data_IF_567316214343
#
_entry.id   IF_567316214343
#
_cell.length_a   1.000
_cell.length_b   1.000
_cell.length_c   1.000
_cell.angle_alpha   90.00
_cell.angle_beta   90.00
_cell.angle_gamma   90.00
#
_symmetry.space_group_name_H-M   'P 1'
#
loop_
_entity.id
_entity.type
_entity.pdbx_description
1 polymer ?
#
# COMPACT_ATOMS: atom_id res chain seq x y z
N UNK A 1 -18.31 29.57 27.43
CA UNK A 1 -18.50 29.62 26.15
C UNK A 1 -16.90 30.29 25.46
N UNK A 2 -16.69 29.73 25.25
CA UNK A 2 -15.48 29.94 23.78
C UNK A 2 -15.56 29.34 22.57
N UNK A 3 -15.22 30.32 21.26
CA UNK A 3 -15.67 30.02 20.01
C UNK A 3 -15.18 28.68 19.45
N UNK A 4 -16.45 28.63 18.80
CA UNK A 4 -16.16 27.52 17.58
C UNK A 4 -15.72 28.08 15.86
N UNK A 5 -14.41 27.89 16.04
CA UNK A 5 -13.76 28.08 14.34
C UNK A 5 -14.02 26.86 14.06
N UNK A 6 -14.04 27.56 12.49
CA UNK A 6 -14.48 26.57 11.44
C UNK A 6 -13.94 25.60 10.81
N UNK A 7 -14.18 24.32 10.41
CA UNK A 7 -13.80 23.09 9.31
C UNK A 7 -13.75 23.70 8.28
N UNK A 8 -12.57 23.70 7.10
CA UNK A 8 -12.69 24.23 6.04
C UNK A 8 -13.56 22.87 4.88
N UNK A 9 -14.90 23.42 4.49
CA UNK A 9 -15.26 22.66 3.17
C UNK A 9 -14.30 22.43 2.26
N UNK A 10 -13.79 21.11 1.44
CA UNK A 10 -13.05 21.11 0.25
C UNK A 10 -14.54 21.42 -0.59
N UNK A 11 -14.21 21.98 -1.96
CA UNK A 11 -14.87 21.90 -2.87
C UNK A 11 -14.42 21.12 -3.73
N UNK A 12 -15.79 20.29 -4.43
CA UNK A 12 -15.91 19.64 -5.65
C UNK A 12 -15.57 20.39 -6.97
N UNK A 13 -13.96 20.10 -7.49
CA UNK A 13 -13.99 20.68 -8.85
C UNK A 13 -14.72 19.36 -9.78
N UNK A 14 -15.61 19.76 -10.75
CA UNK A 14 -16.04 19.30 -11.50
C UNK A 14 -14.98 19.21 -12.83
N UNK A 15 -14.58 18.07 -13.35
CA UNK A 15 -13.87 17.48 -14.41
C UNK A 15 -14.39 16.49 -15.25
N UNK A 16 -15.33 16.88 -15.76
CA UNK A 16 -15.37 15.91 -17.20
C UNK A 16 -14.66 14.96 -17.55
N UNK A 17 -14.85 13.71 -17.64
CA UNK A 17 -13.97 12.68 -17.94
C UNK A 17 -14.96 12.00 -19.29
N UNK A 18 -13.84 12.43 -20.45
CA UNK A 18 -14.79 11.92 -22.17
C UNK A 18 -14.84 10.08 -22.03
N UNK A 19 -15.94 9.65 -22.23
CA UNK A 19 -16.36 8.85 -22.48
C UNK A 19 -15.40 8.18 -23.97
N UNK A 20 -14.68 7.18 -24.23
CA UNK A 20 -14.10 6.54 -25.35
C UNK A 20 -14.80 5.07 -25.53
N UNK A 21 -15.65 4.51 -26.42
CA UNK A 21 -16.18 3.60 -26.32
C UNK A 21 -14.90 2.11 -27.15
N UNK A 22 -15.65 1.09 -25.86
CA UNK A 22 -14.95 -0.38 -27.02
C UNK A 22 -15.50 -0.88 -27.55
N UNK A 23 -15.39 -1.45 -28.93
CA UNK A 23 -16.10 -1.86 -29.72
C UNK A 23 -15.95 -3.60 -29.77
N UNK A 24 -16.99 -4.03 -29.59
CA UNK A 24 -17.33 -5.70 -30.06
C UNK A 24 -18.64 -5.95 -30.14
N UNK A 25 -19.74 -6.14 -31.31
CA UNK A 25 -20.70 -6.40 -31.88
C UNK A 25 -20.57 -7.91 -32.04
N UNK A 26 -21.30 -8.83 -31.82
CA UNK A 26 -21.83 -10.09 -32.88
C UNK A 26 -21.35 -11.33 -31.84
N UNK A 27 -22.41 -12.05 -31.21
CA UNK A 27 -23.98 -11.94 -31.96
C UNK A 27 -24.99 -12.71 -31.45
N UNK A 28 -25.80 -12.35 -31.92
CA UNK A 28 -27.44 -12.22 -31.77
C UNK A 28 -27.47 -13.83 -32.11
N UNK A 29 -28.35 -14.38 -31.30
CA UNK A 29 -29.26 -15.43 -31.23
C UNK A 29 -30.55 -15.16 -30.54
N UNK A 30 -31.69 -14.75 -30.97
CA UNK A 30 -32.70 -14.62 -30.42
C UNK A 30 -33.35 -16.18 -30.20
N UNK A 31 -33.92 -16.49 -29.04
CA UNK A 31 -35.03 -17.51 -28.55
C UNK A 31 -35.99 -16.83 -28.10
N UNK A 32 -36.92 -16.79 -28.38
CA UNK A 32 -38.29 -16.84 -27.63
C UNK A 32 -39.08 -18.03 -27.41
N UNK A 33 -38.73 -18.87 -26.00
CA UNK A 33 -40.37 -18.99 -25.61
C UNK A 33 -40.07 -19.57 -24.23
N UNK A 34 -40.78 -19.10 -23.17
CA UNK A 34 -41.44 -20.12 -22.03
C UNK A 34 -40.82 -19.59 -20.97
N UNK A 35 -41.91 -18.90 -20.05
CA UNK A 35 -41.63 -19.04 -18.82
C UNK A 35 -41.87 -20.50 -17.92
N UNK A 36 -40.51 -20.47 -17.29
CA UNK A 36 -40.42 -21.70 -16.16
C UNK A 36 -39.03 -20.79 -14.90
N UNK A 37 -40.09 -20.81 -13.47
CA UNK A 37 -39.10 -19.99 -12.44
C UNK A 37 -38.24 -21.24 -12.27
N UNK A 38 -37.17 -20.94 -12.16
CA UNK A 38 -35.88 -21.83 -11.26
C UNK A 38 -35.49 -20.93 -10.97
N UNK A 39 -36.13 -21.43 -9.31
CA UNK A 39 -34.98 -20.90 -8.49
C UNK A 39 -33.58 -21.68 -7.79
N UNK A 40 -32.98 -21.46 -8.85
CA UNK A 40 -31.91 -22.16 -8.63
C UNK A 40 -31.03 -21.31 -7.00
N UNK A 41 -31.54 -22.19 -5.91
CA UNK A 41 -31.07 -22.30 -4.97
C UNK A 41 -30.00 -22.73 -4.94
N UNK A 42 -28.83 -21.58 -5.07
CA UNK A 42 -27.48 -21.92 -4.60
C UNK A 42 -27.01 -22.22 -3.60
N UNK A 43 -26.77 -23.35 -2.89
CA UNK A 43 -26.84 -23.23 -1.65
C UNK A 43 -25.40 -22.67 -1.51
N UNK A 44 -25.03 -21.41 -1.32
CA UNK A 44 -23.78 -21.14 -0.68
C UNK A 44 -23.37 -22.19 -0.10
N UNK A 45 -22.19 -22.93 0.03
CA UNK A 45 -21.27 -23.81 1.13
C UNK A 45 -20.70 -22.29 1.71
N UNK A 46 -20.94 -21.68 2.93
CA UNK A 46 -19.92 -21.12 3.74
C UNK A 46 -19.13 -21.79 3.91
N UNK A 47 -17.67 -22.04 3.58
CA UNK A 47 -16.76 -22.69 4.04
C UNK A 47 -16.77 -21.53 5.61
N UNK A 48 -16.17 -22.50 6.63
CA UNK A 48 -16.22 -22.17 7.99
C UNK A 48 -15.07 -21.76 8.06
N UNK A 49 -14.95 -20.38 9.20
CA UNK A 49 -13.61 -20.07 9.54
C UNK A 49 -12.52 -20.90 10.13
N UNK A 50 -11.45 -21.13 9.22
CA UNK A 50 -10.36 -21.58 9.56
C UNK A 50 -9.26 -20.79 10.73
N UNK A 51 -8.66 -20.61 11.31
CA UNK A 51 -7.41 -19.58 11.63
C UNK A 51 -6.39 -20.05 10.62
N UNK A 52 -5.73 -21.23 10.14
CA UNK A 52 -4.82 -21.89 10.07
C UNK A 52 -4.50 -21.57 8.79
N UNK A 53 -5.89 -21.45 8.10
CA UNK A 53 -6.00 -20.88 6.86
C UNK A 53 -5.30 -19.56 6.70
N UNK A 54 -5.63 -18.32 7.37
CA UNK A 54 -5.05 -17.48 7.74
C UNK A 54 -3.87 -17.11 7.93
N UNK A 55 -2.99 -17.91 8.52
CA UNK A 55 -1.84 -17.90 9.47
C UNK A 55 -0.83 -18.63 8.58
N UNK A 56 -1.08 -19.73 7.64
CA UNK A 56 -0.64 -20.44 6.33
C UNK A 56 -0.35 -19.03 5.38
N UNK A 57 -1.38 -18.54 4.93
CA UNK A 57 -1.22 -17.42 4.19
C UNK A 57 -0.48 -16.22 4.36
N UNK A 58 -0.29 -15.62 5.48
CA UNK A 58 0.38 -14.74 5.64
C UNK A 58 1.84 -15.25 5.95
N UNK A 59 1.93 -16.08 6.00
CA UNK A 59 3.44 -17.19 6.37
C UNK A 59 4.13 -17.83 5.19
N UNK A 60 2.99 -17.85 4.16
CA UNK A 60 3.74 -17.92 2.92
C UNK A 60 3.38 -16.45 1.92
N UNK A 61 3.02 -15.75 2.33
CA UNK A 61 3.01 -14.36 1.85
C UNK A 61 4.70 -13.48 2.28
N UNK A 62 4.72 -13.70 3.48
CA UNK A 62 6.26 -13.28 3.82
C UNK A 62 7.47 -13.79 3.57
N UNK A 63 7.29 -16.25 3.69
CA UNK A 63 8.12 -16.66 2.83
C UNK A 63 8.58 -16.16 1.46
N UNK A 64 7.44 -15.89 0.54
CA UNK A 64 7.70 -15.48 -0.79
C UNK A 64 8.34 -13.64 -1.14
N UNK A 65 8.03 -12.98 0.22
CA UNK A 65 8.86 -11.68 0.14
C UNK A 65 10.32 -11.59 0.75
N UNK A 66 10.55 -12.83 1.53
CA UNK A 66 12.10 -13.06 1.77
C UNK A 66 12.62 -14.11 0.10
N UNK A 67 11.72 -14.71 -0.11
CA UNK A 67 12.44 -15.51 -1.29
C UNK A 67 12.80 -14.77 -2.69
N UNK A 68 12.06 -13.53 -2.84
CA UNK A 68 12.35 -12.54 -3.94
C UNK A 68 13.33 -11.61 -3.45
N UNK A 69 13.53 -12.17 -2.53
CA UNK A 69 14.74 -11.11 -1.68
C UNK A 69 14.92 -9.82 -1.97
N UNK A 70 13.23 -9.49 -0.92
CA UNK A 70 12.79 -8.30 -0.49
C UNK A 70 13.16 -8.09 1.19
N UNK A 71 12.53 -8.64 1.78
CA UNK A 71 12.54 -8.94 3.14
C UNK A 71 13.90 -9.88 3.64
N UNK A 72 14.46 -9.59 4.39
CA UNK A 72 15.01 -10.34 5.29
C UNK A 72 14.74 -11.35 6.35
N UNK A 73 14.94 -12.54 6.40
CA UNK A 73 14.04 -13.92 6.96
C UNK A 73 13.83 -13.35 8.98
N UNK A 74 15.56 -12.63 9.05
CA UNK A 74 15.32 -12.49 10.62
C UNK A 74 14.17 -11.38 10.91
N UNK A 75 13.73 -10.46 10.01
CA UNK A 75 12.49 -9.16 10.39
C UNK A 75 11.33 -10.24 11.17
N UNK A 76 11.14 -11.38 10.19
CA UNK A 76 9.82 -11.93 10.26
C UNK A 76 9.82 -12.92 12.17
N UNK A 77 9.12 -12.32 13.08
CA UNK A 77 8.53 -12.75 14.17
C UNK A 77 7.84 -13.61 14.00
N UNK A 78 8.20 -15.04 14.56
CA UNK A 78 7.41 -16.30 14.79
C UNK A 78 6.32 -16.54 15.98
N UNK A 79 5.49 -16.66 15.81
CA UNK A 79 4.73 -17.38 17.27
C UNK A 79 5.95 -18.74 17.96
N UNK A 80 5.41 -18.59 18.98
CA UNK A 80 5.51 -19.63 19.98
C UNK A 80 4.84 -20.77 19.57
N UNK A 81 5.17 -22.41 19.99
CA UNK A 81 4.27 -23.62 19.38
C UNK A 81 2.97 -23.06 20.11
N UNK A 82 2.85 -22.35 21.17
CA UNK A 82 1.27 -22.23 21.57
C UNK A 82 0.70 -21.15 21.73
N UNK A 83 1.19 -20.27 20.47
CA UNK A 83 1.43 -18.78 20.01
C UNK A 83 1.92 -17.49 21.26
N UNK A 84 1.81 -16.38 20.98
CA UNK A 84 2.18 -15.41 21.75
C UNK A 84 1.04 -15.22 23.03
N UNK A 85 1.98 -14.96 24.30
CA UNK A 85 1.28 -15.35 25.62
C UNK A 85 0.73 -13.29 25.81
N UNK A 86 0.18 -13.40 26.91
CA UNK A 86 -1.04 -12.45 26.87
C UNK A 86 -0.54 -11.05 27.57
N UNK A 87 0.79 -11.54 27.94
CA UNK A 87 2.22 -10.45 28.32
C UNK A 87 2.97 -9.84 26.71
N UNK A 88 2.89 -10.84 25.51
CA UNK A 88 3.28 -10.44 24.37
C UNK A 88 2.06 -9.61 23.56
N UNK A 89 1.23 -10.33 23.45
CA UNK A 89 0.00 -9.74 22.43
C UNK A 89 -0.99 -8.66 23.31
N UNK A 90 -1.56 -7.63 22.95
CA UNK A 90 -2.44 -6.62 23.26
C UNK A 90 -3.64 -7.53 23.53
N UNK A 91 -3.86 -8.13 24.33
CA UNK A 91 -5.14 -8.50 24.62
C UNK A 91 -6.21 -8.13 25.56
N UNK A 92 -5.94 -7.49 26.30
CA UNK A 92 -6.55 -6.12 27.08
C UNK A 92 -7.24 -5.26 26.18
N UNK A 93 -6.15 -4.56 25.55
CA UNK A 93 -6.66 -3.43 24.77
C UNK A 93 -7.60 -4.27 23.34
N UNK A 94 -7.38 -5.15 22.70
CA UNK A 94 -8.46 -5.90 21.82
C UNK A 94 -9.62 -5.97 23.06
N UNK A 95 -9.58 -6.69 23.91
CA UNK A 95 -11.03 -6.79 24.54
C UNK A 95 -11.48 -5.59 24.74
N UNK A 96 -11.27 -4.89 25.50
CA UNK A 96 -11.54 -3.33 25.61
C UNK A 96 -11.96 -2.88 24.06
N UNK A 97 -11.17 -3.22 22.95
CA UNK A 97 -12.09 -2.85 21.47
C UNK A 97 -13.06 -3.78 20.86
N UNK A 98 -13.56 -4.53 22.00
CA UNK A 98 -14.92 -5.95 21.72
C UNK A 98 -14.22 -6.60 20.54
N UNK A 99 -13.18 -6.70 20.47
CA UNK A 99 -12.57 -8.00 19.40
C UNK A 99 -13.22 -9.42 20.21
N UNK A 100 -13.43 -10.20 19.00
CA UNK A 100 -13.58 -11.43 19.77
C UNK A 100 -12.86 -12.70 20.18
N UNK A 101 -12.75 -13.37 21.14
CA UNK A 101 -12.11 -14.58 21.17
C UNK A 101 -11.39 -15.10 19.94
N UNK A 102 -12.01 -15.17 18.84
CA UNK A 102 -12.05 -15.71 17.64
C UNK A 102 -10.59 -14.96 16.85
N UNK A 103 -11.00 -13.82 16.80
CA UNK A 103 -9.71 -12.79 16.63
C UNK A 103 -8.70 -12.67 17.16
N UNK A 104 -8.91 -12.75 18.64
CA UNK A 104 -7.76 -12.69 19.48
C UNK A 104 -6.64 -14.34 19.54
N UNK A 105 -7.35 -15.45 19.28
CA UNK A 105 -6.58 -16.54 19.04
C UNK A 105 -5.69 -16.62 17.77
N UNK A 106 -6.62 -16.07 16.18
CA UNK A 106 -5.97 -15.56 15.41
C UNK A 106 -4.55 -14.81 15.66
N UNK A 107 -4.88 -13.75 15.97
CA UNK A 107 -3.65 -12.95 16.39
C UNK A 107 -2.41 -13.49 17.13
N UNK A 108 -3.10 -14.19 18.14
CA UNK A 108 -1.49 -15.34 18.89
C UNK A 108 -0.89 -16.20 18.18
N UNK A 109 -1.06 -16.60 16.80
CA UNK A 109 -0.75 -17.37 15.77
C UNK A 109 -0.33 -16.39 14.93
N UNK A 110 -0.30 -15.28 14.55
CA UNK A 110 0.01 -14.65 13.57
C UNK A 110 1.60 -15.08 13.40
N UNK A 111 2.26 -14.61 12.31
CA UNK A 111 3.72 -14.53 12.17
C UNK A 111 3.45 -12.36 12.17
N UNK A 112 4.33 -11.99 12.76
CA UNK A 112 4.86 -10.51 12.35
C UNK A 112 5.85 -10.02 12.35
N UNK A 113 5.82 -8.58 11.58
CA UNK A 113 7.04 -7.92 10.95
C UNK A 113 7.63 -7.18 12.22
N UNK A 114 8.61 -7.18 12.79
CA UNK A 114 9.53 -6.67 13.95
C UNK A 114 9.78 -5.35 13.53
N UNK A 115 10.20 -4.47 12.57
CA UNK A 115 10.42 -3.37 12.08
C UNK A 115 8.92 -2.92 11.59
N UNK A 116 8.08 -2.07 12.47
CA UNK A 116 6.71 -1.14 11.93
C UNK A 116 6.18 0.33 12.35
N UNK A 117 7.42 0.92 12.85
CA UNK A 117 7.13 2.01 13.56
C UNK A 117 8.32 3.32 13.17
N UNK A 118 9.28 2.86 12.64
CA UNK A 118 9.97 3.93 12.27
C UNK A 118 9.99 4.50 10.69
N UNK A 119 9.96 5.22 10.46
CA UNK A 119 9.07 6.04 9.28
C UNK A 119 10.66 5.83 8.45
N UNK A 120 11.51 5.77 9.11
CA UNK A 120 13.07 5.16 8.62
C UNK A 120 12.77 3.54 8.28
N UNK A 121 12.05 2.88 7.76
CA UNK A 121 12.51 1.35 7.63
C UNK A 121 11.18 0.66 7.63
N UNK A 122 10.10 1.04 7.38
CA UNK A 122 8.63 0.24 6.96
C UNK A 122 8.94 -0.68 5.59
N UNK A 123 8.18 -1.94 5.80
CA UNK A 123 8.14 -3.00 4.67
C UNK A 123 6.99 -3.17 4.30
N UNK A 124 6.18 -2.77 3.03
CA UNK A 124 5.20 -3.19 2.63
C UNK A 124 5.25 -4.37 2.23
N UNK A 125 3.34 -5.08 2.75
CA UNK A 125 3.42 -6.14 2.39
C UNK A 125 2.05 -6.52 0.99
N UNK A 126 2.07 -5.51 0.58
CA UNK A 126 1.41 -5.11 -0.75
C UNK A 126 1.32 -3.57 -1.12
N UNK A 127 1.41 -3.01 -1.96
CA UNK A 127 1.24 -1.71 -2.88
C UNK A 127 0.52 -0.46 -1.56
N UNK A 128 1.57 0.33 -1.36
CA UNK A 128 0.90 1.34 -0.06
C UNK A 128 0.61 0.76 1.14
N UNK A 129 0.59 -0.63 1.50
CA UNK A 129 0.27 -1.02 2.57
C UNK A 129 1.49 -1.62 3.16
N UNK A 130 0.69 -1.50 4.55
CA UNK A 130 2.12 -2.01 6.15
C UNK A 130 1.30 -2.90 6.64
N UNK A 131 1.92 -3.93 7.13
CA UNK A 131 1.29 -4.98 7.76
C UNK A 131 0.91 -4.55 9.19
N UNK A 132 0.01 -5.13 10.00
CA UNK A 132 -0.11 -4.67 11.49
C UNK A 132 0.45 -5.65 11.97
N UNK A 133 0.54 -4.87 13.50
CA UNK A 133 1.11 -5.43 14.71
C UNK A 133 0.69 -5.30 15.88
N UNK A 134 -0.24 -6.78 16.62
CA UNK A 134 -0.80 -6.55 17.46
C UNK A 134 0.55 -6.64 18.89
N UNK A 135 1.68 -7.03 18.82
CA UNK A 135 2.39 -7.03 19.81
C UNK A 135 2.59 -6.09 20.73
N UNK A 136 2.27 -6.20 22.14
CA UNK A 136 2.42 -4.73 23.07
C UNK A 136 3.63 -4.29 22.79
N UNK A 137 4.61 -4.44 22.77
CA UNK A 137 6.04 -3.32 22.67
C UNK A 137 6.34 -3.17 21.01
N UNK A 138 5.18 -3.37 20.26
CA UNK A 138 5.75 -3.15 18.91
C UNK A 138 4.54 -2.02 17.98
N UNK A 139 5.24 -1.49 17.35
CA UNK A 139 3.88 -0.71 16.74
C UNK A 139 3.32 0.00 16.98
N UNK A 140 2.13 0.44 16.88
CA UNK A 140 1.37 1.92 17.49
C UNK A 140 0.96 0.92 19.43
N UNK A 141 1.26 -0.25 19.55
CA UNK A 141 0.96 -0.49 20.98
C UNK A 141 2.27 0.29 22.16
N UNK A 142 3.66 0.11 21.45
CA UNK A 142 4.53 0.66 21.82
C UNK A 142 4.85 2.20 22.55
N UNK A 143 3.75 3.24 21.87
CA UNK A 143 4.51 4.41 22.27
C UNK A 143 2.77 5.10 22.52
N UNK A 144 2.25 4.91 23.43
CA UNK A 144 1.47 4.95 24.52
C UNK A 144 0.40 5.98 23.55
N UNK A 145 0.25 5.99 22.34
CA UNK A 145 -0.32 6.58 21.19
C UNK A 145 -2.61 6.62 21.66
N UNK A 146 -2.71 7.97 22.12
CA UNK A 146 -4.13 7.64 22.23
C UNK A 146 -4.92 7.29 21.15
N UNK A 147 -4.55 6.53 20.17
CA UNK A 147 -5.48 7.20 18.64
C UNK A 147 -5.34 5.77 17.83
N UNK A 148 -5.67 4.29 18.85
CA UNK A 148 -5.40 3.26 17.65
C UNK A 148 -6.28 2.92 16.59
N UNK A 149 -7.25 4.47 16.27
CA UNK A 149 -8.51 4.36 15.96
C UNK A 149 -8.24 3.80 14.43
N UNK A 150 -7.02 3.70 13.55
CA UNK A 150 -6.80 3.29 12.42
C UNK A 150 -6.12 1.96 12.63
N UNK A 151 -6.34 1.22 13.67
CA UNK A 151 -6.33 -0.38 14.03
C UNK A 151 -8.02 -1.46 13.73
N UNK A 152 -9.16 0.04 13.82
CA UNK A 152 -10.61 -0.49 13.72
C UNK A 152 -11.63 -0.91 12.56
N UNK A 153 -11.52 0.50 11.84
CA UNK A 153 -11.89 0.38 10.16
C UNK A 153 -11.20 1.61 9.54
N UNK A 154 -11.31 1.41 8.24
CA UNK A 154 -10.74 2.04 7.44
C UNK A 154 -11.40 3.72 7.45
N UNK A 155 -13.01 3.80 8.04
CA UNK A 155 -13.86 4.90 8.22
C UNK A 155 -14.44 5.12 9.01
N UNK A 156 -14.46 6.63 9.89
CA UNK A 156 -15.45 7.13 10.85
C UNK A 156 -15.37 6.14 12.19
N UNK A 157 -14.63 7.00 12.82
CA UNK A 157 -14.53 6.68 14.30
C UNK A 157 -15.79 5.92 15.24
N UNK A 158 -16.79 6.66 14.92
CA UNK A 158 -18.00 6.91 15.68
C UNK A 158 -18.84 5.21 15.73
N UNK A 159 -18.64 4.53 14.64
CA UNK A 159 -19.31 3.53 14.98
C UNK A 159 -18.50 2.18 15.54
N UNK A 160 -19.13 1.35 16.49
CA UNK A 160 -18.64 0.11 16.22
C UNK A 160 -18.27 -0.93 15.38
N UNK A 161 -17.31 -1.59 14.89
CA UNK A 161 -16.57 -2.36 13.98
C UNK A 161 -17.46 -3.97 14.60
N UNK A 162 -17.52 -4.60 13.56
CA UNK A 162 -18.14 -5.83 14.01
C UNK A 162 -16.99 -6.48 14.73
N UNK A 163 -17.42 -7.48 15.88
CA UNK A 163 -16.46 -8.18 16.77
C UNK A 163 -15.00 -9.10 16.32
N UNK A 164 -15.64 -9.93 15.06
CA UNK A 164 -15.06 -10.73 14.34
C UNK A 164 -14.57 -10.11 13.61
N UNK A 165 -14.11 -8.50 13.29
CA UNK A 165 -13.46 -7.94 12.19
C UNK A 165 -11.62 -7.34 12.62
N UNK A 166 -11.30 -7.53 11.62
CA UNK A 166 -9.55 -7.24 11.88
C UNK A 166 -8.75 -7.03 10.69
N UNK A 167 -8.21 -6.01 10.85
CA UNK A 167 -7.29 -5.48 9.96
C UNK A 167 -5.69 -6.34 9.77
N UNK A 168 -5.49 -7.03 8.91
CA UNK A 168 -4.36 -7.60 8.76
C UNK A 168 -3.06 -6.50 8.47
N UNK A 169 -3.67 -5.83 7.23
CA UNK A 169 -2.69 -4.41 6.81
C UNK A 169 -3.57 -2.97 6.87
N UNK A 170 -2.73 -1.86 6.76
CA UNK A 170 -3.08 -0.64 6.43
C UNK A 170 -2.22 -0.17 5.67
N UNK A 171 -2.99 1.53 5.65
CA UNK A 171 -2.28 2.55 5.09
C UNK A 171 -2.84 3.55 4.15
N UNK A 172 -2.46 4.14 3.90
CA UNK A 172 -3.41 5.75 3.12
C UNK A 172 -4.12 5.61 2.07
N UNK A 173 -3.28 4.89 0.79
CA UNK A 173 -4.05 4.70 0.00
C UNK A 173 -4.24 3.12 -0.41
N UNK A 174 -3.91 2.32 0.43
CA UNK A 174 -3.45 1.13 0.82
C UNK A 174 -5.06 -0.27 -0.26
N UNK A 175 -4.87 -1.37 -0.65
CA UNK A 175 -5.67 -2.27 -0.16
C UNK A 175 -5.68 -2.77 1.24
N UNK A 176 -6.80 -2.67 2.52
CA UNK A 176 -6.66 -3.03 3.75
C UNK A 176 -7.50 -4.08 3.55
N UNK A 177 -6.07 -5.18 4.40
CA UNK A 177 -6.70 -6.83 4.42
C UNK A 177 -7.78 -6.73 5.64
N UNK A 178 -8.77 -6.69 5.52
CA UNK A 178 -9.88 -6.68 6.82
C UNK A 178 -10.33 -8.54 6.15
N UNK A 179 -9.72 -8.68 7.85
CA UNK A 179 -10.37 -10.26 8.20
C UNK A 179 -11.55 -10.20 8.97
N UNK A 180 -13.08 -11.08 8.36
CA UNK A 180 -14.00 -11.29 8.92
C UNK A 180 -13.65 -12.84 9.74
N UNK A 181 -13.66 -12.98 11.05
CA UNK A 181 -13.58 -14.27 11.35
C UNK A 181 -15.16 -15.23 11.70
N UNK A 182 -16.08 -14.15 11.32
CA UNK A 182 -17.42 -14.70 11.77
C UNK A 182 -18.08 -15.45 10.54
N UNK A 183 -17.64 -14.88 9.38
CA UNK A 183 -17.88 -15.48 8.00
C UNK A 183 -17.02 -16.19 7.33
N UNK A 184 -15.62 -16.01 7.65
CA UNK A 184 -14.40 -16.73 7.01
C UNK A 184 -13.79 -16.05 6.11
N UNK A 185 -14.21 -14.50 5.77
CA UNK A 185 -14.01 -14.19 4.41
C UNK A 185 -12.86 -12.94 4.91
N UNK A 186 -12.23 -12.75 3.54
CA UNK A 186 -11.53 -11.03 3.33
C UNK A 186 -11.93 -9.93 2.68
N UNK A 187 -12.14 -9.15 3.11
CA UNK A 187 -12.29 -7.71 2.73
C UNK A 187 -11.26 -6.90 2.03
N UNK A 188 -10.65 -7.17 1.19
CA UNK A 188 -9.56 -6.42 0.51
C UNK A 188 -10.30 -5.03 0.26
N UNK A 189 -10.10 -4.15 0.66
CA UNK A 189 -10.79 -2.97 1.31
C UNK A 189 -9.87 -1.59 0.79
N UNK A 190 -10.03 -1.58 -0.76
CA UNK A 190 -9.57 -0.26 -1.57
C UNK A 190 -9.89 1.23 -0.83
N UNK A 191 -9.11 2.31 -1.70
CA UNK A 191 -9.51 3.81 -1.62
C UNK A 191 -11.08 3.77 -2.66
N UNK A 192 -11.00 3.04 -3.40
CA UNK A 192 -12.28 3.17 -4.39
C UNK A 192 -13.69 2.62 -3.69
N UNK A 193 -14.59 3.40 -4.11
CA UNK A 193 -16.02 3.31 -4.04
C UNK A 193 -16.46 1.70 -5.04
N UNK A 194 -16.68 0.42 -4.37
CA UNK A 194 -16.70 -0.71 -5.54
C UNK A 194 -18.20 -0.84 -5.25
N UNK A 195 -19.29 -0.67 -4.34
CA UNK A 195 -20.81 -1.24 -4.32
C UNK A 195 -21.15 0.67 -4.05
N UNK A 196 -22.46 0.62 -4.72
CA UNK A 196 -22.61 2.30 -4.92
C UNK A 196 -24.24 1.73 -3.97
N UNK A 197 -24.56 2.70 -3.08
CA UNK A 197 -25.52 2.57 -2.23
C UNK A 197 -25.72 1.39 -0.97
N UNK A 198 -24.22 1.33 -0.22
CA UNK A 198 -24.07 0.15 0.55
C UNK A 198 -25.25 0.41 2.02
N UNK A 199 -25.62 -0.43 2.38
CA UNK A 199 -26.21 -0.27 4.02
C UNK A 199 -25.11 0.41 4.97
N UNK A 200 -26.01 1.84 5.46
CA UNK A 200 -25.46 2.75 6.31
C UNK A 200 -25.13 1.48 7.78
N UNK A 201 -25.28 0.33 7.91
CA UNK A 201 -25.13 -0.12 9.01
C UNK A 201 -24.05 -1.22 8.75
N UNK A 202 -23.66 -1.53 7.35
CA UNK A 202 -22.36 -2.05 6.43
C UNK A 202 -21.67 -1.44 5.65
N UNK A 203 -21.09 -0.13 5.65
CA UNK A 203 -20.01 0.79 5.21
C UNK A 203 -19.08 0.02 4.42
N UNK A 204 -18.60 -1.02 4.90
CA UNK A 204 -17.48 -1.77 4.54
C UNK A 204 -17.67 -2.13 2.84
N UNK A 205 -18.92 -2.41 2.45
CA UNK A 205 -19.28 -2.85 1.33
C UNK A 205 -19.45 -1.89 0.38
N UNK A 206 -19.15 -0.54 0.96
CA UNK A 206 -19.08 0.47 0.01
C UNK A 206 -17.67 0.03 -1.02
N UNK A 207 -16.61 -0.40 -0.32
CA UNK A 207 -15.02 -0.32 -0.81
C UNK A 207 -14.62 -1.64 -0.61
N UNK A 208 -15.05 -2.66 -0.41
CA UNK A 208 -14.58 -3.92 -1.13
C UNK A 208 -15.94 -4.59 -1.50
N UNK A 209 -16.02 -6.21 -2.03
CA UNK A 209 -16.56 -7.09 -2.60
C UNK A 209 -15.82 -8.07 -1.31
N UNK A 210 -16.69 -9.32 -0.85
CA UNK A 210 -16.00 -10.20 -0.32
C UNK A 210 -15.38 -11.13 -0.80
N UNK A 211 -14.23 -11.95 -0.52
CA UNK A 211 -13.50 -13.02 -0.82
C UNK A 211 -12.91 -13.77 -0.33
N UNK A 212 -13.01 -15.28 -1.00
CA UNK A 212 -12.59 -16.07 -0.08
C UNK A 212 -10.92 -15.71 0.19
N UNK A 213 -10.25 -16.33 1.55
CA UNK A 213 -9.24 -15.89 2.32
C UNK A 213 -7.91 -16.48 1.40
N UNK A 214 -8.27 -17.94 1.12
CA UNK A 214 -7.09 -18.36 0.43
C UNK A 214 -7.27 -18.14 -1.11
N UNK A 215 -8.39 -17.85 -1.85
CA UNK A 215 -8.09 -17.41 -3.51
C UNK A 215 -7.73 -16.07 -3.45
N UNK A 216 -8.12 -15.49 -2.91
CA UNK A 216 -7.44 -14.25 -2.70
C UNK A 216 -5.83 -13.88 -2.63
N UNK A 217 -5.41 -15.04 -1.88
CA UNK A 217 -3.89 -14.36 -1.54
C UNK A 217 -3.08 -15.42 -2.54
N UNK A 218 -3.71 -16.83 -2.85
CA UNK A 218 -3.29 -17.13 -4.31
C UNK A 218 -3.14 -16.30 -5.57
N UNK A 219 -4.28 -15.50 -5.61
CA UNK A 219 -3.96 -14.28 -6.82
C UNK A 219 -3.68 -13.78 -6.68
N UNK A 220 -3.08 -13.18 -5.32
CA UNK A 220 -1.53 -12.06 -4.91
C UNK A 220 0.17 -12.94 -5.20
N UNK A 221 -0.18 -13.68 -4.62
CA UNK A 221 0.98 -14.62 -5.16
C UNK A 221 1.29 -14.59 -6.54
N UNK A 222 0.81 -15.08 -7.31
CA UNK A 222 0.43 -15.17 -8.47
C UNK A 222 1.10 -14.21 -8.97
N UNK A 223 0.35 -12.72 -8.46
CA UNK A 223 0.92 -11.27 -8.81
C UNK A 223 2.04 -11.04 -8.98
N UNK A 224 2.50 -11.52 -7.65
CA UNK A 224 4.09 -11.06 -7.10
C UNK A 224 5.14 -12.27 -7.98
N UNK A 225 4.81 -13.43 -7.80
CA UNK A 225 5.53 -14.33 -9.02
C UNK A 225 5.59 -14.03 -10.61
N UNK A 226 4.49 -13.52 -11.23
CA UNK A 226 4.58 -13.20 -12.43
C UNK A 226 5.29 -11.78 -12.53
N UNK A 227 5.15 -10.96 -11.15
CA UNK A 227 6.13 -9.74 -11.26
C UNK A 227 4.78 -8.78 -12.25
N UNK A 228 3.89 -8.55 -11.81
CA UNK A 228 2.85 -7.65 -12.09
C UNK A 228 2.89 -6.64 -10.79
N UNK A 229 3.27 -7.16 -9.68
CA UNK A 229 3.57 -6.11 -8.33
C UNK A 229 4.73 -7.03 -7.67
N UNK A 230 5.65 -5.65 -8.09
CA UNK A 230 6.82 -5.94 -8.32
C UNK A 230 7.48 -5.72 -6.38
N UNK A 231 7.99 -6.30 -5.88
CA UNK A 231 8.74 -6.31 -4.54
C UNK A 231 10.22 -5.56 -4.76
N UNK A 232 10.41 -4.27 -4.31
CA UNK A 232 11.64 -3.53 -4.65
C UNK A 232 12.11 -3.32 -3.50
N UNK A 233 13.50 -3.99 -2.68
CA UNK A 233 14.17 -3.87 -1.48
C UNK A 233 14.75 -2.56 -1.25
N UNK A 234 14.58 -2.57 -0.39
CA UNK A 234 15.82 -0.88 -0.44
C UNK A 234 17.34 -1.16 -0.66
N UNK A 235 17.81 -0.06 -0.90
CA UNK A 235 19.56 -0.42 -1.35
C UNK A 235 19.89 0.72 -0.33
N UNK A 236 21.18 0.30 -0.40
CA UNK A 236 22.26 1.36 0.58
C UNK A 236 22.70 2.63 0.40
N UNK A 237 22.26 2.93 -1.02
CA UNK A 237 22.78 3.97 -2.12
C UNK A 237 21.40 4.48 -2.06
N UNK A 238 20.46 4.75 -2.27
CA UNK A 238 19.48 5.44 -2.03
C UNK A 238 18.52 5.96 -0.63
N UNK A 239 17.89 6.85 -1.21
CA UNK A 239 17.44 7.41 -0.16
C UNK A 239 16.53 8.35 -0.22
N UNK A 240 15.64 7.38 -1.00
CA UNK A 240 13.94 7.06 -0.75
C UNK A 240 14.05 5.95 0.63
N UNK A 241 13.08 6.14 1.40
CA UNK A 241 13.43 5.86 2.48
C UNK A 241 12.45 4.59 3.12
N UNK A 242 12.30 3.34 1.63
CA UNK A 242 11.69 2.04 2.77
C UNK A 242 11.40 1.57 1.26
N UNK A 243 11.39 0.35 2.07
CA UNK A 243 11.01 -1.44 1.08
C UNK A 243 9.54 -0.66 0.74
N UNK A 244 9.47 -1.00 -0.81
CA UNK A 244 8.45 -0.55 -1.72
C UNK A 244 7.77 -1.28 -2.27
N UNK A 245 6.36 -2.18 -2.40
CA UNK A 245 6.13 -2.88 -3.33
C UNK A 245 5.35 -1.76 -4.53
N UNK A 246 6.19 -2.08 -6.04
CA UNK A 246 5.57 -1.23 -6.60
C UNK A 246 4.90 -2.32 -8.07
N UNK A 247 4.11 -1.31 -8.79
CA UNK A 247 3.25 -1.94 -10.26
C UNK A 247 4.70 -1.80 -10.86
N UNK A 248 4.79 -3.27 -12.26
CA UNK A 248 5.44 -3.36 -12.98
C UNK A 248 5.50 -2.37 -13.99
N UNK A 249 4.59 -1.55 -13.84
CA UNK A 249 4.45 -0.54 -14.97
C UNK A 249 4.73 1.10 -14.50
N UNK A 250 5.29 1.14 -13.16
CA UNK A 250 5.90 2.57 -12.59
C UNK A 250 7.72 1.69 -13.19
N UNK A 251 8.35 3.25 -12.76
CA UNK A 251 10.01 3.40 -13.54
C UNK A 251 10.56 2.30 -13.32
N UNK A 252 10.34 2.60 -11.72
CA UNK A 252 11.33 1.59 -10.43
C UNK A 252 10.85 0.13 -10.53
N UNK A 253 9.73 -0.15 -10.78
CA UNK A 253 8.71 -1.52 -10.57
C UNK A 253 9.35 -1.87 -12.29
N UNK A 254 9.37 -1.48 -13.45
CA UNK A 254 9.74 -2.25 -14.37
C UNK A 254 11.38 -2.43 -13.61
N UNK A 255 12.52 -1.60 -13.59
CA UNK A 255 13.58 -1.60 -13.81
C UNK A 255 13.75 -3.32 -12.45
N UNK A 256 13.20 -3.33 -11.70
CA UNK A 256 13.53 -4.45 -10.60
C UNK A 256 12.66 -5.76 -11.21
N UNK A 257 11.59 -5.43 -12.08
CA UNK A 257 11.21 -6.64 -13.00
C UNK A 257 12.55 -7.52 -13.71
N UNK A 258 13.03 -6.16 -14.59
CA UNK A 258 13.84 -6.72 -15.49
C UNK A 258 15.00 -7.19 -14.53
N UNK A 259 15.67 -6.73 -13.46
CA UNK A 259 16.56 -7.07 -13.10
C UNK A 259 16.44 -8.82 -12.05
N UNK A 260 15.15 -9.02 -11.90
CA UNK A 260 14.66 -10.31 -11.22
C UNK A 260 14.58 -11.17 -12.17
N UNK A 261 14.35 -11.14 -13.25
CA UNK A 261 14.16 -11.94 -14.44
C UNK A 261 15.19 -12.32 -15.27
N UNK A 262 16.23 -11.25 -15.36
CA UNK A 262 17.78 -11.62 -15.68
C UNK A 262 18.61 -12.25 -14.80
N UNK A 263 18.38 -12.78 -13.39
CA UNK A 263 18.85 -12.64 -12.25
C UNK A 263 18.35 -14.30 -12.08
N UNK A 264 17.31 -14.93 -13.09
CA UNK A 264 16.40 -16.32 -12.76
C UNK A 264 15.12 -15.64 -11.81
N UNK A 265 14.81 -15.19 -11.31
CA UNK A 265 12.92 -14.86 -10.74
C UNK A 265 12.01 -15.61 -11.66
N UNK A 266 11.35 -16.42 -11.74
CA UNK A 266 10.86 -17.38 -10.19
C UNK A 266 11.79 -18.46 -9.73
N UNK A 267 12.00 -19.14 -10.81
CA UNK A 267 12.94 -20.42 -10.69
C UNK A 267 14.37 -20.61 -9.44
N UNK A 268 15.17 -19.92 -9.65
CA UNK A 268 16.46 -20.09 -9.48
C UNK A 268 16.74 -18.58 -9.29
N UNK A 269 16.50 -18.05 -8.80
CA UNK A 269 17.02 -16.78 -8.25
C UNK A 269 18.69 -16.15 -7.63
N UNK A 270 19.54 -15.50 -8.48
CA UNK A 270 20.74 -15.58 -8.07
C UNK A 270 20.33 -14.16 -6.77
N UNK A 271 20.76 -14.56 -5.92
CA UNK A 271 19.74 -13.56 -4.89
C UNK A 271 21.07 -12.41 -5.21
N UNK A 272 22.47 -12.86 -4.65
CA UNK A 272 23.38 -11.98 -4.28
C UNK A 272 23.64 -11.00 -5.62
N UNK A 273 23.88 -11.80 -7.23
CA UNK A 273 24.26 -11.23 -8.15
C UNK A 273 22.84 -9.92 -8.34
N UNK A 274 21.76 -10.49 -8.37
CA UNK A 274 20.49 -9.26 -8.48
C UNK A 274 20.67 -8.12 -7.55
N UNK A 275 20.79 -8.41 -6.10
CA UNK A 275 21.04 -7.37 -4.94
C UNK A 275 21.95 -6.69 -5.49
N UNK A 276 22.98 -6.94 -5.99
CA UNK A 276 24.09 -6.23 -5.81
C UNK A 276 24.05 -5.41 -7.72
N UNK A 277 23.60 -5.98 -8.36
CA UNK A 277 23.06 -5.21 -9.47
C UNK A 277 22.10 -4.36 -9.53
N UNK A 278 21.38 -4.66 -8.57
CA UNK A 278 20.12 -3.28 -8.31
C UNK A 278 20.80 -2.21 -7.84
N UNK A 279 21.88 -2.71 -6.87
CA UNK A 279 22.80 -1.43 -5.73
C UNK A 279 23.34 -0.47 -7.03
N UNK A 280 24.37 -1.58 -7.93
CA UNK A 280 25.01 -0.67 -8.94
C UNK A 280 23.94 0.58 -10.06
N UNK A 281 22.97 -0.26 -10.28
CA UNK A 281 22.11 0.78 -11.26
C UNK A 281 21.15 1.80 -10.41
N UNK A 282 20.95 1.73 -9.03
CA UNK A 282 20.71 2.81 -7.91
C UNK A 282 21.46 3.97 -8.12
N UNK A 283 22.86 3.23 -7.90
CA UNK A 283 24.31 4.16 -7.25
C UNK A 283 24.18 5.31 -8.55
N UNK A 284 24.47 4.56 -9.75
CA UNK A 284 24.74 5.12 -10.92
C UNK A 284 23.09 6.29 -11.28
N UNK A 285 22.21 5.68 -11.34
CA UNK A 285 20.80 6.33 -11.48
C UNK A 285 21.47 8.27 -10.77
N UNK A 286 21.28 8.07 -9.45
CA UNK A 286 21.73 9.06 -8.51
C UNK A 286 22.95 9.82 -8.54
N UNK A 287 24.05 9.11 -8.83
CA UNK A 287 24.81 10.23 -9.36
C UNK A 287 25.11 10.96 -10.84
N UNK A 288 23.64 10.16 -12.00
CA UNK A 288 23.30 11.28 -13.14
C UNK A 288 22.49 12.41 -12.53
N UNK A 289 21.68 12.12 -11.47
CA UNK A 289 20.82 12.91 -11.07
C UNK A 289 21.72 14.10 -10.71
N UNK A 290 22.50 13.79 -9.78
CA UNK A 290 23.15 14.92 -9.30
C UNK A 290 23.95 15.83 -10.42
N UNK A 291 24.54 15.00 -11.27
CA UNK A 291 25.34 16.03 -12.50
C UNK A 291 24.47 16.70 -13.04
N UNK A 292 23.13 16.09 -13.19
CA UNK A 292 21.91 17.31 -13.85
C UNK A 292 21.80 18.19 -13.35
N UNK A 293 21.70 18.12 -11.86
CA UNK A 293 21.12 18.97 -10.90
C UNK A 293 22.32 20.49 -10.84
N UNK A 294 23.65 19.90 -10.93
CA UNK A 294 24.80 20.55 -11.04
C UNK A 294 24.66 21.20 -12.60
N UNK A 295 24.70 20.55 -13.37
CA UNK A 295 23.93 21.54 -14.92
C UNK A 295 23.35 22.45 -14.21
N UNK A 296 22.24 21.91 -13.89
CA UNK A 296 20.51 23.04 -13.73
C UNK A 296 21.07 23.82 -12.71
N UNK A 297 21.97 24.10 -12.01
CA UNK A 297 22.49 25.11 -11.18
C UNK A 297 23.56 26.20 -11.73
N UNK A 298 24.38 25.32 -12.60
CA UNK A 298 25.90 26.70 -13.11
C UNK A 298 24.82 27.19 -14.77
N UNK A 299 23.63 26.86 -14.82
CA UNK A 299 22.95 27.47 -16.15
C UNK A 299 22.02 28.08 -15.50
N UNK A 300 21.62 27.98 -14.28
CA UNK A 300 20.58 29.36 -13.61
C UNK A 300 21.78 30.49 -13.07
N UNK A 301 23.28 30.40 -12.82
CA UNK A 301 24.15 30.93 -12.43
C UNK A 301 24.57 32.15 -13.30
N UNK A 302 24.78 31.71 -14.63
CA UNK A 302 25.17 31.96 -16.11
C UNK A 302 24.04 32.76 -16.31
N UNK A 303 22.57 32.40 -16.40
CA UNK A 303 21.19 33.49 -16.90
C UNK A 303 21.37 34.45 -16.24
N UNK A 304 21.29 34.42 -14.44
CA UNK A 304 21.57 35.44 -13.28
C UNK A 304 22.52 36.45 -13.74
N UNK A 305 23.41 36.02 -14.18
CA UNK A 305 25.37 36.57 -14.67
C UNK A 305 24.36 37.81 -15.74
N UNK A 306 23.96 37.18 -17.20
CA UNK A 306 24.13 37.47 -17.85
C UNK A 306 22.74 38.71 -17.94
N UNK A 307 21.51 38.29 -17.06
CA UNK A 307 20.69 39.52 -16.83
C UNK A 307 20.74 40.42 -16.17
N UNK A 308 21.74 40.62 -15.01
CA UNK A 308 22.28 41.33 -14.05
C UNK A 308 23.42 42.20 -15.35
N UNK A 309 23.92 41.72 -16.24
CA UNK A 309 24.70 42.70 -16.85
C UNK A 309 24.00 43.28 -17.76
N UNK A 310 23.41 42.70 -18.49
CA UNK A 310 22.03 43.55 -19.27
C UNK A 310 21.61 45.11 -18.52
N UNK A 311 21.37 44.60 -17.34
CA UNK A 311 20.72 45.67 -16.55
C UNK A 311 21.50 47.01 -16.04
N UNK A 312 22.79 46.75 -15.75
CA UNK A 312 24.11 47.56 -15.41
C UNK A 312 24.29 48.05 -17.11
N UNK A 313 24.09 47.65 -18.16
CA UNK A 313 24.27 48.14 -19.28
C UNK A 313 22.98 49.17 -20.24
N UNK A 314 21.88 48.52 -19.84
CA UNK A 314 20.90 49.06 -20.09
C UNK A 314 21.43 51.08 -18.40
N UNK A 315 21.13 50.79 -17.84
CA UNK A 315 21.31 52.26 -16.48
C UNK A 315 22.39 52.42 -17.13
N UNK A 316 23.64 51.99 -17.63
CA UNK A 316 25.03 53.33 -18.47
C UNK A 316 24.62 54.10 -19.47
N UNK A 317 23.70 53.27 -20.38
CA UNK A 317 23.35 54.07 -21.73
C UNK A 317 22.10 55.24 -21.02
N UNK A 318 21.39 55.05 -20.21
CA UNK A 318 20.34 55.79 -19.59
C UNK A 318 21.00 57.34 -18.86
N UNK A 319 22.07 56.89 -18.26
CA UNK A 319 23.02 58.32 -17.74
C UNK A 319 24.15 59.25 -18.59
N UNK A 320 23.94 58.97 -19.79
CA UNK A 320 24.18 59.48 -20.71
C UNK A 320 24.14 60.56 -21.77
N UNK A 321 22.72 60.25 -21.28
CA UNK A 321 21.62 62.31 -22.29
C UNK A 321 21.59 63.10 -21.53
N UNK A 322 22.37 63.90 -20.80
CA UNK A 322 21.93 65.41 -20.08
C UNK A 322 22.92 65.59 -19.64
N UNK A 323 24.12 66.40 -21.06
CA UNK A 323 24.55 67.66 -20.51
C UNK A 323 25.05 67.95 -22.02
N UNK A 324 24.00 68.59 -22.71
CA UNK A 324 24.49 70.05 -24.22
C UNK A 324 23.66 70.87 -23.66
N UNK A 325 24.75 71.95 -22.75
CA UNK A 325 24.00 73.31 -22.11
C UNK A 325 24.94 73.66 -23.82
N UNK A 326 24.39 74.79 -24.55
CA UNK A 326 24.65 75.97 -24.71
C UNK A 326 23.30 76.70 -25.57
#
# INVERSE_FOLDING_TARGET
MPNLTAVPQYKQSHLGLALYPSPHQGYRATFHLLLGIHSTTYIVYTVPYDRDVVVNCIKRHYDLLVRIAYLDPDVILHPPPGGWSDEQLAVDTLKERKRSERVIDLLRHMPYLSKNKDTVGKYEVYIETDACTYLRNHGWFKDEYRDPYGLMMPWNSEQDSPAGFIPLSMGNAATVWMVDTDEGIIWPMGPFIVTQGAPEDQPWRACAKPRDIQEYFDELYTEIETLVTVPVPKTKSDWRWYHEILSCREKDGAQVQRLLKEHGWPEALRKEEYLKALEEERYDAKRNEEKKREEKERRRKTRREIAVGKTYDLRSKSGKGGSTAS
#
